data_IF_294234499881
#
_entry.id   IF_294234499881
#
_cell.length_a   1.000
_cell.length_b   1.000
_cell.length_c   1.000
_cell.angle_alpha   90.00
_cell.angle_beta   90.00
_cell.angle_gamma   90.00
#
_symmetry.space_group_name_H-M   'P 1'
#
loop_
_entity.id
_entity.type
_entity.pdbx_description
1 polymer ?
#
# COMPACT_ATOMS: atom_id res chain seq x y z
N UNK A 1 -9.89 9.75 -35.85
CA UNK A 1 -8.21 9.78 -35.63
C UNK A 1 -7.34 10.66 -34.62
N UNK A 2 -8.27 11.50 -34.18
CA UNK A 2 -7.96 12.32 -33.27
C UNK A 2 -8.00 11.97 -31.26
N UNK A 3 -8.88 11.22 -31.17
CA UNK A 3 -10.01 10.37 -30.44
C UNK A 3 -9.07 8.84 -30.35
N UNK A 4 -8.58 8.47 -30.75
CA UNK A 4 -7.98 7.28 -30.61
C UNK A 4 -6.41 7.35 -30.37
N UNK A 5 -5.59 8.64 -30.42
CA UNK A 5 -4.44 9.41 -30.35
C UNK A 5 -4.68 9.81 -29.10
N UNK A 6 -5.31 10.60 -28.43
CA UNK A 6 -5.69 11.07 -26.96
C UNK A 6 -5.98 9.65 -25.88
N UNK A 7 -6.46 9.11 -26.46
CA UNK A 7 -6.79 7.75 -25.73
C UNK A 7 -5.88 7.05 -25.21
N UNK A 8 -5.05 6.85 -26.21
CA UNK A 8 -3.84 6.34 -25.97
C UNK A 8 -3.25 7.13 -25.44
N UNK A 9 -2.41 8.51 -25.06
CA UNK A 9 -1.74 9.16 -24.59
C UNK A 9 -1.94 9.07 -23.18
N UNK A 10 -3.61 9.62 -22.92
CA UNK A 10 -3.91 9.37 -21.23
C UNK A 10 -3.71 8.20 -20.81
N UNK A 11 -4.32 6.97 -21.45
CA UNK A 11 -4.05 5.45 -21.05
C UNK A 11 -2.09 5.06 -20.46
N UNK A 12 -1.28 5.90 -21.27
CA UNK A 12 -0.17 5.96 -21.14
C UNK A 12 -0.04 6.62 -19.80
N UNK A 13 -0.30 7.56 -19.89
CA UNK A 13 0.03 8.38 -18.77
C UNK A 13 -0.31 8.07 -17.10
N UNK A 14 -1.66 7.72 -17.37
CA UNK A 14 -1.91 7.18 -15.76
C UNK A 14 -1.65 5.60 -15.58
N UNK A 15 -1.37 4.88 -16.92
CA UNK A 15 -0.43 3.64 -16.40
C UNK A 15 1.11 4.03 -15.72
N UNK A 16 1.78 4.71 -16.21
CA UNK A 16 3.03 5.07 -15.76
C UNK A 16 2.92 5.68 -14.58
N UNK A 17 2.34 6.58 -14.65
CA UNK A 17 2.17 7.12 -13.14
C UNK A 17 1.69 6.35 -11.75
N UNK A 18 0.71 5.37 -12.39
CA UNK A 18 0.01 4.63 -11.24
C UNK A 18 1.32 3.31 -10.93
N UNK A 19 2.31 3.17 -12.29
CA UNK A 19 3.19 1.90 -11.79
C UNK A 19 4.57 2.38 -11.09
N UNK A 20 4.41 3.83 -11.86
CA UNK A 20 5.96 4.19 -10.67
C UNK A 20 5.79 4.81 -9.43
N UNK A 21 4.28 5.21 -9.00
CA UNK A 21 3.84 5.52 -7.17
C UNK A 21 3.66 4.44 -6.85
N UNK A 22 3.16 3.50 -7.53
CA UNK A 22 2.81 1.81 -6.63
C UNK A 22 4.31 1.31 -6.04
N UNK A 23 5.59 1.09 -7.43
CA UNK A 23 6.70 0.73 -6.74
C UNK A 23 7.25 1.64 -5.76
N UNK A 24 7.32 2.83 -5.93
CA UNK A 24 7.74 4.01 -5.32
C UNK A 24 7.16 3.41 -3.54
N UNK A 25 5.63 3.53 -3.44
CA UNK A 25 5.44 3.30 -2.18
C UNK A 25 5.61 2.21 -1.34
N UNK A 26 5.67 0.89 -2.62
CA UNK A 26 5.93 -0.43 -2.04
C UNK A 26 7.37 -0.76 -1.65
N UNK A 27 8.33 0.12 -2.62
CA UNK A 27 9.89 0.00 -2.19
C UNK A 27 9.80 0.34 -0.65
N UNK A 28 9.37 1.85 -0.41
CA UNK A 28 9.38 2.49 0.51
C UNK A 28 8.75 1.73 2.16
N UNK A 29 7.99 1.23 1.48
CA UNK A 29 7.05 0.04 2.79
C UNK A 29 7.93 -0.81 3.25
N UNK A 30 8.45 -1.18 2.10
CA UNK A 30 9.44 -2.22 2.30
C UNK A 30 10.56 -2.21 3.11
N UNK A 31 11.16 -1.17 3.20
CA UNK A 31 12.18 -0.75 3.91
C UNK A 31 12.05 -0.52 5.07
N UNK A 32 10.82 0.39 4.84
CA UNK A 32 10.30 0.81 6.69
C UNK A 32 10.23 -0.47 7.63
N UNK A 33 9.26 -1.51 7.19
CA UNK A 33 9.00 -2.70 7.65
C UNK A 33 10.48 -3.62 7.88
N UNK A 34 11.63 -3.43 6.91
CA UNK A 34 12.76 -4.32 7.66
C UNK A 34 13.58 -3.07 9.06
N UNK A 35 13.44 -2.03 8.87
CA UNK A 35 14.02 -1.16 9.63
C UNK A 35 12.64 -1.11 11.41
N UNK A 36 11.76 -1.62 11.21
CA UNK A 36 10.73 -1.61 12.28
C UNK A 36 11.08 -3.25 12.79
N UNK A 37 11.72 -4.34 12.08
CA UNK A 37 12.14 -5.62 12.65
C UNK A 37 13.67 -5.29 13.33
N UNK A 38 14.34 -4.78 12.35
CA UNK A 38 15.79 -4.59 13.16
C UNK A 38 15.70 -4.20 14.65
N UNK A 39 14.77 -2.87 14.50
CA UNK A 39 14.67 -2.19 15.77
C UNK A 39 13.84 -2.72 17.06
N UNK A 40 12.37 -3.92 16.35
CA UNK A 40 12.21 -4.53 17.20
C UNK A 40 12.91 -5.61 17.89
N UNK A 41 13.97 -6.25 17.00
CA UNK A 41 14.59 -6.92 17.57
C UNK A 41 15.55 -6.55 18.69
N UNK A 42 15.96 -5.47 18.77
CA UNK A 42 17.42 -4.80 19.17
C UNK A 42 16.58 -4.35 21.17
N UNK A 43 15.19 -3.79 20.74
CA UNK A 43 14.30 -3.12 21.37
C UNK A 43 13.79 -4.93 22.42
N UNK A 44 13.74 -5.48 21.82
CA UNK A 44 13.59 -7.31 22.65
C UNK A 44 14.44 -7.57 23.63
N UNK A 45 15.71 -7.75 22.92
CA UNK A 45 16.60 -7.88 23.23
C UNK A 45 17.52 -6.84 24.88
N UNK A 46 17.23 -5.69 24.65
CA UNK A 46 17.22 -4.96 25.93
C UNK A 46 16.08 -5.14 26.87
N UNK A 47 14.68 -5.71 26.81
CA UNK A 47 13.73 -5.62 27.43
C UNK A 47 14.28 -7.00 28.21
N UNK A 48 14.69 -8.10 27.74
CA UNK A 48 15.08 -9.33 28.15
C UNK A 48 16.41 -9.26 28.75
N UNK A 49 17.64 -8.21 28.37
CA UNK A 49 18.17 -8.07 29.31
C UNK A 49 18.12 -7.37 30.91
N UNK A 50 17.19 -6.39 30.25
CA UNK A 50 16.53 -5.46 31.63
C UNK A 50 15.74 -6.61 33.20
N UNK A 51 15.63 -7.76 32.28
CA UNK A 51 14.98 -8.69 33.29
C UNK A 51 13.50 -8.18 33.67
N UNK A 52 12.92 -7.62 32.27
CA UNK A 52 11.43 -7.60 32.51
C UNK A 52 10.48 -8.73 32.01
N UNK A 53 9.15 -8.31 31.66
CA UNK A 53 8.29 -9.54 31.29
C UNK A 53 8.15 -8.29 30.29
N UNK A 54 8.66 -9.42 28.40
CA UNK A 54 8.61 -8.64 26.95
C UNK A 54 7.59 -9.79 26.51
N UNK A 55 6.52 -10.38 26.87
CA UNK A 55 5.86 -11.01 26.46
C UNK A 55 4.75 -9.94 26.09
N UNK A 56 4.41 -9.96 24.32
CA UNK A 56 3.70 -8.71 23.91
C UNK A 56 1.94 -8.77 23.98
N UNK A 57 1.94 -10.12 24.31
CA UNK A 57 0.49 -10.38 24.68
C UNK A 57 -0.07 -10.19 25.69
N UNK A 58 1.13 -9.69 26.74
CA UNK A 58 0.62 -9.59 27.93
C UNK A 58 1.04 -8.31 28.17
N UNK A 59 1.83 -7.64 26.99
CA UNK A 59 1.91 -6.02 27.48
C UNK A 59 0.76 -5.37 26.86
N UNK A 60 0.16 -5.89 25.95
CA UNK A 60 -0.84 -5.21 25.22
C UNK A 60 -1.80 -5.00 26.28
N UNK A 61 -1.96 -5.65 27.18
CA UNK A 61 -3.70 -5.75 28.05
C UNK A 61 -3.17 -5.31 29.54
N UNK A 62 -1.72 -4.42 29.29
CA UNK A 62 -1.57 -3.71 30.56
C UNK A 62 -1.52 -2.32 30.57
N UNK A 63 -2.09 -1.29 30.53
CA UNK A 63 -2.60 0.03 30.77
C UNK A 63 -1.16 0.79 30.60
N UNK A 64 -1.51 1.74 29.47
CA UNK A 64 -0.18 2.31 28.57
C UNK A 64 0.72 3.26 29.50
N UNK A 65 -0.18 3.95 30.57
CA UNK A 65 0.99 4.88 32.00
C UNK A 65 1.52 3.57 32.71
N UNK A 66 1.56 2.33 32.92
CA UNK A 66 2.12 1.17 33.90
C UNK A 66 3.73 0.77 32.81
N UNK A 67 3.80 0.74 31.35
CA UNK A 67 4.56 0.63 30.57
C UNK A 67 5.66 1.25 30.99
N UNK A 68 6.81 0.31 30.81
CA UNK A 68 8.14 1.09 30.69
C UNK A 68 8.93 1.78 29.18
N UNK A 69 9.02 2.83 28.93
CA UNK A 69 9.23 3.00 27.57
C UNK A 69 9.54 2.04 26.51
N UNK A 70 10.51 1.12 26.99
CA UNK A 70 11.28 0.15 25.73
C UNK A 70 9.84 -1.12 25.42
N UNK A 71 9.22 -1.68 27.00
CA UNK A 71 8.21 -2.09 26.24
C UNK A 71 7.20 -1.25 25.43
N UNK A 72 6.12 -0.50 25.78
CA UNK A 72 5.58 0.88 24.79
C UNK A 72 6.10 0.93 23.31
N UNK A 73 7.42 0.93 23.34
CA UNK A 73 7.89 1.07 21.76
C UNK A 73 8.05 -0.35 21.33
N UNK A 74 8.13 -1.26 22.14
CA UNK A 74 7.99 -2.75 21.71
C UNK A 74 6.26 -2.92 20.61
N UNK A 75 5.48 -2.36 21.72
CA UNK A 75 4.19 -2.86 21.23
C UNK A 75 3.45 -1.61 19.77
N UNK A 76 4.41 -0.49 19.93
CA UNK A 76 4.16 0.30 18.51
C UNK A 76 4.76 -0.43 17.38
N UNK A 77 6.23 -1.18 17.68
CA UNK A 77 7.47 -1.11 16.60
C UNK A 77 5.98 -2.64 16.00
N UNK A 78 5.39 -3.80 17.15
CA UNK A 78 4.41 -4.85 16.94
C UNK A 78 3.23 -4.61 15.97
N UNK A 79 2.35 -3.42 16.58
CA UNK A 79 1.44 -3.03 15.84
C UNK A 79 2.49 -2.47 14.21
N UNK A 80 2.67 -1.97 13.98
CA UNK A 80 3.72 -1.28 12.64
C UNK A 80 3.84 -2.86 11.76
N UNK A 81 4.60 -3.49 12.93
CA UNK A 81 4.88 -4.76 11.86
C UNK A 81 3.72 -5.91 11.39
N UNK A 82 2.96 -6.41 12.34
CA UNK A 82 1.61 -6.32 11.63
C UNK A 82 0.66 -5.91 10.84
N UNK A 83 0.77 -4.82 10.78
CA UNK A 83 -0.44 -3.81 10.07
C UNK A 83 0.66 -3.66 8.41
N UNK A 84 1.80 -4.04 7.66
CA UNK A 84 2.71 -4.34 7.32
C UNK A 84 1.81 -4.79 5.79
N UNK A 85 1.11 -5.91 6.25
CA UNK A 85 -0.25 -6.72 5.27
C UNK A 85 -1.09 -5.57 4.55
N UNK A 86 -1.74 -5.33 4.93
CA UNK A 86 -2.74 -4.07 5.01
C UNK A 86 -1.90 -2.76 4.41
N UNK A 87 -0.61 -2.35 4.35
CA UNK A 87 -0.05 -0.82 3.80
C UNK A 87 0.15 -2.21 2.66
N UNK A 88 0.75 -3.33 2.22
CA UNK A 88 0.73 -3.67 0.78
C UNK A 88 -0.21 -3.98 -0.03
N UNK A 89 -1.46 -4.05 0.77
CA UNK A 89 -3.01 -4.20 0.03
C UNK A 89 -3.60 -2.56 -0.17
N UNK A 90 -3.32 -1.85 0.70
CA UNK A 90 -3.65 -0.57 0.04
C UNK A 90 -2.89 0.07 -1.21
N UNK A 91 -1.47 0.03 -1.27
CA UNK A 91 -0.85 0.37 -2.52
C UNK A 91 -1.11 -0.43 -3.83
N UNK A 92 -1.57 -1.95 -3.63
CA UNK A 92 -2.20 -2.53 -4.28
C UNK A 92 -3.79 -2.24 -4.76
N UNK A 93 -4.66 -1.62 -4.04
CA UNK A 93 -5.42 -0.37 -4.45
C UNK A 93 -5.64 0.15 -5.11
N UNK A 94 -4.34 1.18 -4.25
CA UNK A 94 -4.11 2.21 -5.01
C UNK A 94 -3.29 2.34 -7.03
N UNK A 95 -2.78 1.50 -7.03
CA UNK A 95 -2.59 0.89 -8.45
C UNK A 95 -3.30 -0.07 -8.74
N UNK A 96 -4.62 -0.48 -8.52
CA UNK A 96 -5.77 -1.07 -9.01
C UNK A 96 -6.50 0.27 -9.63
N UNK A 97 -6.85 1.11 -8.86
CA UNK A 97 -7.55 2.68 -9.02
C UNK A 97 -6.94 3.01 -10.46
N UNK A 98 -5.33 3.49 -10.58
CA UNK A 98 -5.45 4.48 -11.28
C UNK A 98 -4.97 3.05 -12.50
N UNK A 99 -4.86 1.97 -12.58
CA UNK A 99 -5.50 1.11 -13.98
C UNK A 99 -6.57 1.83 -14.33
N UNK A 100 -7.77 1.26 -13.44
CA UNK A 100 -8.99 1.21 -14.05
C UNK A 100 -9.08 3.29 -14.52
N UNK A 101 -8.84 3.94 -14.28
CA UNK A 101 -8.71 5.07 -14.88
C UNK A 101 -8.32 5.32 -15.79
N UNK A 102 -6.85 4.94 -16.20
CA UNK A 102 -6.49 4.60 -17.65
C UNK A 102 -7.33 3.82 -18.56
N UNK A 103 -8.05 2.79 -17.83
CA UNK A 103 -8.99 2.13 -19.27
C UNK A 103 -10.06 3.04 -19.42
N UNK A 104 -10.75 4.00 -18.69
CA UNK A 104 -12.13 4.99 -18.87
C UNK A 104 -11.84 5.22 -20.55
N UNK A 105 -10.99 5.93 -20.71
CA UNK A 105 -10.99 6.49 -22.52
C UNK A 105 -11.05 5.55 -23.55
N UNK A 106 -10.65 4.11 -23.16
CA UNK A 106 -10.52 3.31 -24.10
C UNK A 106 -12.09 2.69 -24.32
N UNK A 107 -12.63 2.36 -23.06
CA UNK A 107 -13.79 1.62 -23.08
C UNK A 107 -14.69 2.62 -23.58
N UNK A 108 -14.62 4.40 -23.57
CA UNK A 108 -15.65 5.28 -23.98
C UNK A 108 -15.16 5.30 -26.29
N UNK A 109 -13.75 4.61 -26.17
CA UNK A 109 -13.72 4.85 -27.60
C UNK A 109 -14.44 3.23 -28.06
N UNK A 110 -14.15 2.23 -27.33
CA UNK A 110 -15.15 1.15 -27.78
C UNK A 110 -16.52 0.69 -28.01
N UNK A 111 -16.58 1.82 -26.75
CA UNK A 111 -18.23 1.63 -27.05
C UNK A 111 -19.05 2.59 -27.96
N UNK A 112 -18.38 3.93 -28.25
CA UNK A 112 -18.62 4.53 -29.85
C UNK A 112 -17.99 3.73 -31.11
N UNK A 113 -17.41 3.28 -30.80
CA UNK A 113 -17.25 2.64 -32.17
C UNK A 113 -18.44 1.31 -32.55
N UNK A 114 -18.70 0.66 -31.34
CA UNK A 114 -19.55 -0.19 -31.50
C UNK A 114 -20.89 0.35 -31.57
N UNK A 115 -21.72 1.29 -31.45
CA UNK A 115 -22.17 2.46 -31.52
C UNK A 115 -22.65 3.12 -32.49
N UNK A 116 -21.36 3.24 -33.35
CA UNK A 116 -21.80 3.67 -34.93
C UNK A 116 -21.71 2.77 -35.75
N UNK A 117 -21.49 1.26 -35.48
CA UNK A 117 -21.43 0.48 -36.38
C UNK A 117 -22.70 -0.28 -36.84
N UNK A 118 -23.48 -0.47 -35.12
CA UNK A 118 -24.75 -0.89 -35.48
C UNK A 118 -25.85 0.39 -35.93
N UNK A 119 -25.63 1.71 -35.84
CA UNK A 119 -25.83 2.85 -36.56
C UNK A 119 -25.78 2.39 -37.90
N UNK A 120 -24.65 1.93 -39.07
CA UNK A 120 -24.74 1.85 -40.50
C UNK A 120 -25.66 0.45 -40.77
N UNK A 121 -25.68 -0.43 -40.15
CA UNK A 121 -26.49 -1.80 -40.41
C UNK A 121 -28.15 -1.42 -40.09
N UNK A 122 -28.47 -0.59 -39.68
CA UNK A 122 -29.93 -0.22 -39.66
C UNK A 122 -30.25 1.12 -40.53
#
# INVERSE_FOLDING_TARGET
MITTKFSKQFFWLFAIIGFFLSLFLAINEYFSHQIFLDEYQRQMAFCLESNKNCDIDKLVNIKKEDLNPNQLKLIELNMLIINFKNYLINILIIFGIFNLIALIPLIINIYSDIKSRIRLIR
#
